data_IF_023710409350
#
_entry.id   IF_023710409350
#
_cell.length_a   1.000
_cell.length_b   1.000
_cell.length_c   1.000
_cell.angle_alpha   90.00
_cell.angle_beta   90.00
_cell.angle_gamma   90.00
#
_symmetry.space_group_name_H-M   'P 1'
#
loop_
_entity.id
_entity.type
_entity.pdbx_description
1 polymer ?
#
# COMPACT_ATOMS: atom_id res chain seq x y z
N UNK A 1 23.15 -4.23 20.10
CA UNK A 1 22.50 -6.12 19.83
C UNK A 1 23.23 -6.20 18.58
N UNK A 2 23.62 -7.56 18.65
CA UNK A 2 24.11 -8.09 17.21
C UNK A 2 23.56 -8.40 16.18
N UNK A 3 23.38 -8.07 15.37
CA UNK A 3 23.01 -8.79 14.19
C UNK A 3 23.40 -9.92 13.44
N UNK A 4 22.03 -10.51 13.52
CA UNK A 4 21.95 -12.05 12.98
C UNK A 4 21.92 -12.02 11.33
N UNK A 5 22.59 -13.25 10.85
CA UNK A 5 22.40 -13.30 9.28
C UNK A 5 20.63 -13.41 9.08
N UNK A 6 20.37 -13.18 8.16
CA UNK A 6 18.55 -12.92 7.92
C UNK A 6 18.27 -14.56 7.29
N UNK A 7 17.46 -15.26 7.53
CA UNK A 7 17.08 -16.48 6.83
C UNK A 7 16.44 -16.28 5.28
N UNK A 8 16.67 -17.52 4.42
CA UNK A 8 16.16 -17.10 3.47
C UNK A 8 15.06 -16.56 2.51
N UNK A 9 13.89 -17.04 3.65
CA UNK A 9 12.52 -16.58 3.41
C UNK A 9 12.33 -14.87 3.71
N UNK A 10 13.32 -14.60 4.93
CA UNK A 10 13.39 -12.94 4.73
C UNK A 10 13.61 -11.76 3.45
N UNK A 11 14.47 -12.77 2.62
CA UNK A 11 14.97 -11.94 1.34
C UNK A 11 13.79 -11.88 0.42
N UNK A 12 12.99 -13.53 0.66
CA UNK A 12 12.00 -13.83 -0.19
C UNK A 12 10.85 -13.04 -0.05
N UNK A 13 10.02 -12.67 1.47
CA UNK A 13 8.94 -11.86 1.69
C UNK A 13 9.58 -10.43 1.46
N UNK A 14 10.59 -9.85 1.43
CA UNK A 14 11.30 -8.43 1.53
C UNK A 14 10.96 -8.25 -0.14
N UNK A 15 11.66 -8.95 -1.01
CA UNK A 15 11.43 -8.64 -2.14
C UNK A 15 10.19 -9.19 -3.06
N UNK A 16 9.46 -9.36 -2.54
CA UNK A 16 7.71 -9.45 -3.15
C UNK A 16 7.06 -8.54 -2.47
N UNK A 17 6.74 -8.16 -1.27
CA UNK A 17 7.27 -7.06 -0.45
C UNK A 17 6.77 -5.78 -1.56
N UNK A 18 8.43 -5.74 -1.97
CA UNK A 18 8.56 -4.09 -2.75
C UNK A 18 8.21 -4.15 -4.35
N UNK A 19 8.07 -5.58 -4.73
CA UNK A 19 7.28 -6.10 -5.92
C UNK A 19 5.54 -5.77 -5.85
N UNK A 20 4.90 -5.88 -4.72
CA UNK A 20 4.05 -5.38 -4.28
C UNK A 20 3.70 -4.18 -4.17
N UNK A 21 4.40 -3.51 -3.78
CA UNK A 21 4.39 -2.14 -3.41
C UNK A 21 4.42 -0.92 -4.45
N UNK A 22 5.28 -1.25 -5.50
CA UNK A 22 5.91 -0.93 -6.57
C UNK A 22 4.96 -0.90 -7.37
N UNK A 23 4.04 -2.12 -8.24
CA UNK A 23 2.84 -2.29 -8.29
C UNK A 23 2.10 -1.23 -7.85
N UNK A 24 1.54 -1.22 -6.51
CA UNK A 24 0.61 -0.28 -5.52
C UNK A 24 1.25 1.40 -6.45
N UNK A 25 2.35 1.87 -6.47
CA UNK A 25 3.15 3.06 -6.94
C UNK A 25 2.81 3.16 -8.61
N UNK A 26 2.42 2.13 -9.42
CA UNK A 26 2.32 2.19 -10.82
C UNK A 26 0.75 2.65 -10.67
N UNK A 27 -0.03 2.00 -10.20
CA UNK A 27 -1.61 2.21 -9.74
C UNK A 27 -1.65 3.41 -9.28
N UNK A 28 -1.32 4.11 -8.67
CA UNK A 28 -1.09 5.52 -7.92
C UNK A 28 -0.63 6.70 -9.22
N UNK A 29 0.23 6.01 -10.09
CA UNK A 29 0.87 7.12 -10.99
C UNK A 29 -0.22 7.21 -12.07
N UNK A 30 -0.65 6.00 -12.76
CA UNK A 30 -1.42 5.58 -13.27
C UNK A 30 -2.88 6.20 -13.28
N UNK A 31 -3.17 6.63 -11.88
CA UNK A 31 -4.79 7.48 -11.22
C UNK A 31 -4.71 8.81 -11.32
N UNK A 32 -3.30 9.30 -10.91
CA UNK A 32 -3.15 10.37 -11.02
C UNK A 32 -2.89 11.89 -11.70
N UNK A 33 -2.19 10.75 -13.16
CA UNK A 33 -1.84 11.02 -14.52
C UNK A 33 -3.01 10.45 -15.58
N UNK A 34 -4.05 10.19 -15.22
CA UNK A 34 -4.80 9.75 -16.23
C UNK A 34 -5.19 10.83 -17.35
N UNK A 35 -5.30 10.75 -18.17
CA UNK A 35 -5.75 11.69 -19.29
C UNK A 35 -7.53 11.92 -19.47
N UNK A 36 -7.29 13.02 -19.76
CA UNK A 36 -9.19 12.92 -20.02
C UNK A 36 -9.76 11.89 -21.24
N UNK A 37 -8.98 12.03 -21.85
CA UNK A 37 -9.42 10.71 -23.24
C UNK A 37 -9.89 9.38 -22.09
N UNK A 38 -8.57 9.10 -21.76
CA UNK A 38 -9.14 7.69 -20.77
C UNK A 38 -9.91 7.79 -20.06
N UNK A 39 -10.35 8.53 -19.15
CA UNK A 39 -11.41 9.06 -17.79
C UNK A 39 -12.60 9.01 -18.77
N UNK A 40 -12.77 9.63 -20.06
CA UNK A 40 -14.12 9.49 -21.00
C UNK A 40 -14.63 8.25 -21.36
N UNK A 41 -13.39 7.42 -21.28
CA UNK A 41 -13.52 6.17 -21.97
C UNK A 41 -14.04 4.91 -20.91
N UNK A 42 -14.13 5.57 -19.43
CA UNK A 42 -14.78 4.70 -18.79
C UNK A 42 -16.45 4.92 -18.54
N UNK A 43 -17.06 3.71 -17.92
CA UNK A 43 -18.19 3.99 -17.47
C UNK A 43 -19.03 4.81 -16.82
N UNK A 44 -20.11 6.33 -16.68
CA UNK A 44 -20.26 6.96 -16.01
C UNK A 44 -20.11 6.91 -14.84
N UNK A 45 -20.42 5.55 -13.93
CA UNK A 45 -20.29 5.64 -12.75
C UNK A 45 -19.42 5.43 -12.42
N UNK A 46 -18.17 5.05 -12.89
CA UNK A 46 -16.78 4.81 -12.84
C UNK A 46 -16.25 5.82 -12.28
N UNK A 47 -16.41 6.75 -13.58
CA UNK A 47 -15.72 8.07 -13.87
C UNK A 47 -16.20 9.18 -12.68
N UNK A 48 -17.16 9.23 -12.70
CA UNK A 48 -18.16 10.14 -11.67
C UNK A 48 -17.22 9.62 -9.60
N UNK A 49 -16.89 7.91 -9.79
CA UNK A 49 -16.00 7.63 -8.90
C UNK A 49 -15.02 8.64 -9.10
N UNK A 50 -14.22 8.16 -10.00
CA UNK A 50 -12.81 8.82 -9.47
C UNK A 50 -12.67 10.42 -9.73
N UNK A 51 -13.38 11.28 -10.05
CA UNK A 51 -13.88 12.84 -10.05
C UNK A 51 -14.03 13.17 -9.19
N UNK A 52 -14.60 12.09 -8.03
CA UNK A 52 -14.74 12.46 -7.12
C UNK A 52 -13.64 11.90 -5.50
N UNK A 53 -12.91 11.78 -5.63
CA UNK A 53 -12.06 11.12 -4.73
C UNK A 53 -11.02 13.21 -4.21
N UNK A 54 -11.54 13.05 -2.90
CA UNK A 54 -11.35 14.11 -2.44
C UNK A 54 -9.90 14.23 -2.35
N UNK A 55 -9.04 15.41 -2.46
CA UNK A 55 -7.16 15.26 -2.11
C UNK A 55 -6.69 14.74 -1.14
N UNK A 56 -6.93 14.82 -0.28
CA UNK A 56 -6.75 14.01 1.27
C UNK A 56 -7.09 12.32 1.03
N UNK A 57 -7.57 11.99 0.28
CA UNK A 57 -7.85 10.36 -0.21
C UNK A 57 -6.89 9.76 -0.80
N UNK A 58 -6.51 11.25 -1.94
CA UNK A 58 -5.36 11.01 -3.01
C UNK A 58 -3.97 10.70 -2.45
N UNK A 59 -3.51 11.97 -1.21
CA UNK A 59 -2.59 12.19 -0.77
C UNK A 59 -2.55 10.68 0.58
N UNK A 60 -3.34 9.99 0.76
CA UNK A 60 -3.55 9.14 1.58
C UNK A 60 -2.72 7.96 0.78
N UNK A 61 -3.37 7.59 0.18
CA UNK A 61 -3.01 6.43 -0.98
C UNK A 61 -1.06 6.93 -1.97
N UNK A 62 -1.09 8.02 -2.08
CA UNK A 62 0.43 8.40 -1.94
C UNK A 62 0.61 7.86 -1.16
N UNK A 63 0.66 8.07 0.16
CA UNK A 63 1.48 7.48 1.65
C UNK A 63 1.80 6.09 1.72
N UNK A 64 0.57 5.82 1.14
CA UNK A 64 0.33 3.96 1.44
C UNK A 64 1.63 3.23 0.18
N UNK A 65 1.46 3.92 -0.88
CA UNK A 65 2.26 3.11 -1.97
C UNK A 65 3.50 3.53 -1.83
N UNK A 66 4.10 4.75 -1.57
CA UNK A 66 5.34 5.30 -1.46
C UNK A 66 5.87 4.87 -0.29
N UNK A 67 5.04 4.68 0.90
CA UNK A 67 5.49 4.36 2.26
C UNK A 67 5.87 3.04 1.81
N UNK A 68 5.07 1.85 1.57
CA UNK A 68 5.19 0.56 1.24
C UNK A 68 6.65 0.55 0.20
N UNK A 69 7.19 1.39 -0.11
CA UNK A 69 7.75 0.61 -1.16
C UNK A 69 9.18 1.33 -0.70
N UNK A 70 9.42 2.41 0.31
CA UNK A 70 10.49 3.10 1.08
C UNK A 70 10.62 1.75 1.99
N UNK A 71 9.59 1.18 2.58
CA UNK A 71 9.55 0.67 3.70
C UNK A 71 9.90 -0.96 3.39
N UNK A 72 9.80 -1.52 2.21
CA UNK A 72 10.25 -2.40 1.58
C UNK A 72 11.60 -2.57 1.41
N UNK A 73 12.25 -1.55 0.49
CA UNK A 73 13.59 -1.29 0.28
C UNK A 73 14.21 -1.31 1.44
N UNK A 74 13.77 -0.46 2.68
CA UNK A 74 14.59 -0.66 4.04
C UNK A 74 14.75 -1.98 4.32
N UNK A 75 13.68 -2.77 4.26
CA UNK A 75 13.75 -4.36 4.43
C UNK A 75 15.34 -4.65 4.03
N UNK A 76 15.59 -4.30 2.61
CA UNK A 76 16.25 -5.14 1.74
C UNK A 76 17.36 -4.37 1.96
N UNK A 77 17.85 -3.43 2.90
CA UNK A 77 19.17 -2.47 3.46
C UNK A 77 19.25 -3.11 4.57
N UNK A 78 18.17 -3.79 5.21
CA UNK A 78 18.46 -4.26 6.59
C UNK A 78 18.56 -3.13 7.59
N UNK A 79 17.48 -2.16 7.49
CA UNK A 79 17.29 -0.86 8.56
C UNK A 79 16.15 -1.26 9.20
N UNK A 80 16.14 -0.48 10.59
CA UNK A 80 15.02 -0.77 11.50
C UNK A 80 14.19 0.05 11.42
N UNK A 81 14.87 1.52 10.70
CA UNK A 81 13.45 2.13 10.11
C UNK A 81 12.20 1.59 9.36
N UNK A 82 12.43 0.53 8.61
CA UNK A 82 11.37 -0.12 8.15
C UNK A 82 9.91 -0.50 8.63
N UNK A 83 9.78 -0.42 10.13
CA UNK A 83 8.69 -0.92 11.06
C UNK A 83 7.93 0.79 10.82
N UNK A 84 9.01 1.60 11.41
CA UNK A 84 8.23 3.32 11.50
C UNK A 84 7.39 3.31 10.13
N UNK A 85 7.81 3.06 8.96
CA UNK A 85 7.48 3.42 8.04
C UNK A 85 6.86 2.67 7.46
N UNK A 86 6.70 1.38 7.44
CA UNK A 86 5.65 0.86 7.25
C UNK A 86 4.31 1.12 8.37
N UNK A 87 4.34 1.26 9.51
CA UNK A 87 3.27 2.15 10.33
C UNK A 87 2.60 3.32 9.50
N UNK A 88 3.69 4.40 8.92
CA UNK A 88 3.26 5.24 8.47
C UNK A 88 2.23 5.16 7.34
N UNK A 89 2.63 3.97 6.35
CA UNK A 89 2.06 3.48 5.23
C UNK A 89 0.56 3.27 5.38
N UNK A 90 0.68 2.21 6.58
CA UNK A 90 -0.57 1.72 7.24
C UNK A 90 -1.79 2.63 7.71
N UNK A 91 -0.88 3.59 7.86
CA UNK A 91 -1.62 4.81 8.61
C UNK A 91 -2.80 5.60 7.10
N UNK A 92 -1.91 5.50 6.12
CA UNK A 92 -2.44 5.70 4.84
C UNK A 92 -3.03 4.89 4.11
N UNK A 93 -3.55 3.29 4.41
CA UNK A 93 -4.35 2.71 3.99
C UNK A 93 -5.53 2.58 4.68
N UNK A 94 -5.18 2.80 6.28
CA UNK A 94 -6.73 3.11 6.97
C UNK A 94 -7.77 4.43 6.52
N UNK A 95 -6.72 5.51 6.31
CA UNK A 95 -7.23 6.57 5.76
C UNK A 95 -8.07 6.41 4.54
N UNK A 96 -7.39 5.71 3.65
CA UNK A 96 -7.78 5.09 2.39
C UNK A 96 -9.44 4.43 2.05
N UNK A 97 -9.40 3.43 3.23
CA UNK A 97 -10.34 2.50 3.23
C UNK A 97 -11.74 2.98 3.94
N UNK A 98 -11.10 3.73 5.18
CA UNK A 98 -12.50 4.52 5.46
C UNK A 98 -13.52 5.71 4.49
N UNK A 99 -12.46 6.16 3.34
CA UNK A 99 -13.24 6.97 2.19
C UNK A 99 -13.65 5.94 1.53
N UNK A 100 -13.41 5.16 1.21
CA UNK A 100 -13.28 3.86 -0.22
C UNK A 100 -15.11 3.37 1.09
N UNK A 101 -15.49 2.67 1.83
CA UNK A 101 -15.86 1.93 2.45
C UNK A 101 -17.20 2.66 2.75
N UNK A 102 -16.80 3.98 3.55
CA UNK A 102 -17.79 4.80 4.32
C UNK A 102 -17.94 6.07 3.51
N UNK A 103 -16.93 6.20 2.84
CA UNK A 103 -17.59 8.10 2.14
C UNK A 103 -17.76 7.65 0.93
N UNK A 104 -17.14 6.89 0.07
CA UNK A 104 -17.32 6.72 -1.31
C UNK A 104 -18.78 5.83 -1.55
N UNK A 105 -18.62 5.48 -3.13
CA UNK A 105 -19.96 4.42 -3.53
C UNK A 105 -19.09 3.49 -4.18
N UNK A 106 -17.87 3.06 -3.66
CA UNK A 106 -16.75 2.03 -4.60
C UNK A 106 -17.70 0.69 -4.73
N UNK A 107 -18.02 0.20 -3.26
CA UNK A 107 -18.85 -0.82 -3.49
C UNK A 107 -20.22 -1.19 -4.02
N UNK A 108 -20.87 0.03 -4.55
CA UNK A 108 -22.16 -0.25 -5.17
C UNK A 108 -21.56 -0.01 -6.78
N UNK A 109 -20.27 0.71 -7.64
CA UNK A 109 -19.84 1.22 -8.37
C UNK A 109 -19.18 -0.51 -9.01
N UNK A 110 -18.41 -1.07 -7.95
CA UNK A 110 -17.60 -2.36 -7.82
C UNK A 110 -18.05 -3.56 -7.30
N UNK A 111 -18.92 -3.16 -6.67
CA UNK A 111 -20.02 -4.69 -6.34
C UNK A 111 -19.10 -4.96 -5.29
N UNK A 112 -19.11 -6.37 -4.62
CA UNK A 112 -18.93 -7.33 -3.66
C UNK A 112 -17.40 -7.67 -3.42
N UNK A 113 -16.70 -8.16 -4.92
CA UNK A 113 -15.46 -8.15 -5.47
C UNK A 113 -14.73 -6.95 -5.67
N UNK A 114 -15.49 -5.71 -5.29
CA UNK A 114 -13.94 -4.52 -4.93
C UNK A 114 -13.42 -4.54 -3.65
N UNK A 115 -14.18 -5.43 -2.91
CA UNK A 115 -13.86 -5.30 -1.52
C UNK A 115 -12.75 -6.25 -1.34
N UNK A 116 -12.37 -7.52 -2.54
CA UNK A 116 -11.09 -7.89 -1.88
C UNK A 116 -10.12 -7.25 -2.11
N UNK A 117 -9.63 -6.46 -3.15
CA UNK A 117 -8.22 -5.94 -3.03
C UNK A 117 -7.82 -4.92 -2.19
N UNK A 118 -8.69 -3.80 -1.71
CA UNK A 118 -8.60 -3.17 0.04
C UNK A 118 -8.68 -3.97 0.79
N UNK A 119 -9.28 -5.08 1.13
CA UNK A 119 -9.21 -6.04 2.28
C UNK A 119 -7.60 -6.81 1.85
N UNK A 120 -7.15 -7.42 0.79
CA UNK A 120 -5.81 -7.91 0.97
C UNK A 120 -4.78 -6.49 1.34
N UNK A 121 -4.96 -5.25 0.75
CA UNK A 121 -4.31 -4.26 0.84
C UNK A 121 -3.79 -3.92 2.57
N UNK A 122 -4.92 -4.36 2.88
CA UNK A 122 -4.99 -4.08 4.85
C UNK A 122 -4.17 -5.13 5.49
N UNK A 123 -4.55 -6.24 5.50
CA UNK A 123 -3.99 -7.83 5.47
C UNK A 123 -2.35 -7.74 5.12
N UNK A 124 -1.71 -7.26 3.78
CA UNK A 124 -0.58 -7.41 3.88
C UNK A 124 0.23 -5.74 4.20
N UNK A 125 -0.60 -4.99 4.71
CA UNK A 125 0.05 -4.26 5.53
C UNK A 125 0.11 -4.33 6.87
N UNK A 126 -0.57 -5.11 7.08
CA UNK A 126 -0.66 -5.43 8.50
C UNK A 126 0.34 -6.30 8.91
N UNK A 127 0.43 -7.21 7.89
CA UNK A 127 1.45 -8.45 7.84
C UNK A 127 3.05 -8.19 7.60
N UNK A 128 3.28 -6.83 6.90
CA UNK A 128 4.46 -6.54 6.71
C UNK A 128 5.27 -5.52 8.12
N UNK A 129 3.93 -4.95 9.00
CA UNK A 129 4.64 -4.21 9.90
C UNK A 129 5.02 -5.21 11.08
N UNK A 130 4.22 -6.38 11.17
CA UNK A 130 4.74 -8.00 12.37
C UNK A 130 5.86 -8.39 11.47
N UNK A 131 6.04 -8.18 10.23
CA UNK A 131 7.26 -9.07 9.76
C UNK A 131 8.75 -7.99 9.79
N UNK A 132 8.70 -6.73 9.47
CA UNK A 132 9.55 -5.77 9.97
C UNK A 132 10.27 -5.80 11.65
N UNK A 133 8.97 -5.69 11.90
CA UNK A 133 9.15 -5.60 13.93
C UNK A 133 9.67 -7.02 14.36
N UNK A 134 8.95 -7.97 13.92
CA UNK A 134 10.02 -9.47 13.91
C UNK A 134 11.55 -9.31 13.56
N UNK A 135 11.73 -9.44 12.28
CA UNK A 135 12.80 -8.85 11.45
C UNK A 135 14.05 -8.41 12.46
N UNK A 136 13.06 -6.96 13.04
CA UNK A 136 14.30 -6.07 14.22
C UNK A 136 14.39 -6.99 15.64
N UNK A 137 13.30 -7.74 16.27
CA UNK A 137 13.65 -8.79 16.82
C UNK A 137 14.54 -9.73 16.93
N UNK A 138 14.78 -10.48 15.56
CA UNK A 138 15.94 -11.35 15.43
C UNK A 138 17.03 -10.80 14.97
N UNK A 139 17.13 -9.44 15.22
CA UNK A 139 18.33 -9.05 14.44
C UNK A 139 18.73 -9.01 13.18
N UNK A 140 17.96 -9.07 12.37
CA UNK A 140 18.05 -9.28 10.97
C UNK A 140 18.10 -7.68 10.39
N UNK A 141 17.68 -6.80 11.31
CA UNK A 141 17.69 -5.32 10.92
C UNK A 141 18.92 -4.39 12.06
N UNK A 142 19.34 -3.10 11.51
CA UNK A 142 20.43 -2.94 11.77
C UNK A 142 19.66 -1.59 12.52
#
# INVERSE_FOLDING_TARGET
>A
MTTNKPATWFWVVSAIALVWNAMGVIAYIAQVTMSAEALQALPENERVLLQSIPTWATAAFAIAVWGGVLGSALLLIRKTWAAPVFIVSFLGILIQIVHSFFMSNSIEVYGPGGMVMPVMVLVFGAFLIWFSRKATENGWLK
#
